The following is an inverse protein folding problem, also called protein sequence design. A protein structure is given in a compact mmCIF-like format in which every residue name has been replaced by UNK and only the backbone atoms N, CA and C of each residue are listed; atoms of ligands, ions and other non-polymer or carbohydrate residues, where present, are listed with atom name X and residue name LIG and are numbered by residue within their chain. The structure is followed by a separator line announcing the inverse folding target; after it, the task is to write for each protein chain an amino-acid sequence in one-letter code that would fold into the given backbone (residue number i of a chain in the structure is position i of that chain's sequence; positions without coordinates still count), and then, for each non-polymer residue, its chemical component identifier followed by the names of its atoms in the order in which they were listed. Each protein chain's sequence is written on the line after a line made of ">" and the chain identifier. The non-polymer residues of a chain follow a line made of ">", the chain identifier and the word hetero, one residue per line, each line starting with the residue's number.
data_IF_853626104781
#
_entry.id   IF_853626104781
#
_cell.length_a   1.000
_cell.length_b   1.000
_cell.length_c   1.000
_cell.angle_alpha   90.00
_cell.angle_beta   90.00
_cell.angle_gamma   90.00
#
_symmetry.space_group_name_H-M   'P 1'
#
loop_
_entity.id
_entity.type
_entity.pdbx_description
1 polymer ?
#
# COMPACT_ATOMS: atom_id res chain seq x y z
N UNK A 1 16.73 15.57 -16.16
CA UNK A 1 17.61 16.53 -15.84
C UNK A 1 18.83 17.35 -17.19
N UNK A 2 19.19 16.09 -18.63
CA UNK A 2 19.33 17.02 -19.84
C UNK A 2 18.53 17.50 -20.32
N UNK A 3 17.33 17.23 -20.55
CA UNK A 3 15.98 18.09 -20.77
C UNK A 3 15.74 19.80 -20.15
N UNK A 4 15.85 19.49 -18.84
CA UNK A 4 15.60 20.47 -18.27
C UNK A 4 17.02 21.56 -18.32
N UNK A 5 18.12 20.86 -18.02
CA UNK A 5 19.35 21.81 -17.80
C UNK A 5 19.36 22.96 -19.51
N UNK A 6 19.34 21.90 -20.46
CA UNK A 6 20.21 22.27 -22.06
C UNK A 6 19.21 23.24 -22.42
N UNK A 7 18.03 22.97 -22.05
CA UNK A 7 16.45 23.67 -22.70
C UNK A 7 16.24 24.76 -22.15
N UNK A 8 15.73 24.31 -20.69
CA UNK A 8 15.23 25.65 -20.04
C UNK A 8 15.78 26.34 -19.34
N UNK A 9 17.42 26.20 -19.21
CA UNK A 9 18.11 27.07 -18.52
C UNK A 9 18.31 27.77 -17.47
N UNK A 10 16.95 26.71 -16.63
CA UNK A 10 16.78 27.28 -15.16
C UNK A 10 17.52 26.38 -14.00
N UNK A 11 18.37 25.55 -14.21
CA UNK A 11 18.94 25.08 -12.96
C UNK A 11 20.27 25.04 -12.76
N UNK A 12 20.19 25.75 -11.59
CA UNK A 12 21.51 26.50 -10.70
C UNK A 12 22.03 25.41 -10.08
N UNK A 13 23.05 25.04 -9.94
CA UNK A 13 24.12 23.91 -9.06
C UNK A 13 23.54 23.95 -7.52
N UNK A 14 22.84 25.01 -6.86
CA UNK A 14 22.40 25.23 -5.72
C UNK A 14 20.59 24.08 -5.76
N UNK A 15 20.14 24.35 -7.16
CA UNK A 15 18.92 23.33 -7.47
C UNK A 15 19.26 21.93 -7.50
N UNK A 16 20.04 21.92 -8.30
CA UNK A 16 20.91 20.44 -8.31
C UNK A 16 21.02 19.55 -6.44
N UNK A 17 21.66 20.66 -5.86
CA UNK A 17 22.26 19.94 -4.59
C UNK A 17 20.76 19.56 -3.52
N UNK A 18 19.94 20.64 -3.35
CA UNK A 18 18.56 21.00 -3.03
C UNK A 18 17.78 19.59 -3.51
N UNK A 19 17.44 19.60 -4.84
CA UNK A 19 16.82 18.02 -5.26
C UNK A 19 17.38 16.62 -4.67
N UNK A 20 18.56 16.83 -4.75
CA UNK A 20 19.71 15.34 -4.53
C UNK A 20 19.39 15.55 -2.71
N UNK A 21 19.60 16.39 -2.21
CA UNK A 21 18.77 16.75 -0.44
C UNK A 21 17.78 16.54 -0.06
N UNK A 22 16.93 16.76 -0.71
CA UNK A 22 15.30 16.45 -0.58
C UNK A 22 14.97 14.79 -0.82
N UNK A 23 15.52 14.23 -1.67
CA UNK A 23 15.21 13.14 -2.43
C UNK A 23 16.08 11.95 -1.25
N UNK A 24 17.15 12.21 -1.09
CA UNK A 24 18.53 11.69 0.08
C UNK A 24 17.26 11.79 1.27
N UNK A 25 16.96 13.03 1.86
CA UNK A 25 16.19 12.86 3.19
C UNK A 25 15.13 11.44 3.45
N UNK A 26 14.66 11.37 2.05
CA UNK A 26 13.09 11.07 2.02
C UNK A 26 13.40 9.21 1.87
N UNK A 27 14.67 8.76 1.02
CA UNK A 27 14.82 7.60 1.05
C UNK A 27 15.96 7.03 2.04
N UNK A 28 16.33 8.26 3.01
CA UNK A 28 17.11 7.47 4.41
C UNK A 28 15.80 7.32 5.38
N UNK A 29 14.38 8.02 5.58
CA UNK A 29 13.41 7.75 6.26
C UNK A 29 12.85 6.63 5.67
N UNK A 30 12.55 6.22 4.22
CA UNK A 30 12.17 4.85 4.31
C UNK A 30 12.85 3.44 4.41
N UNK A 31 14.53 4.00 3.77
CA UNK A 31 15.28 2.39 4.98
C UNK A 31 15.58 2.69 6.18
N UNK A 32 15.03 3.73 6.88
CA UNK A 32 15.17 3.67 8.08
C UNK A 32 13.84 2.88 8.69
N UNK A 33 12.89 2.78 8.15
CA UNK A 33 11.61 2.18 8.40
C UNK A 33 11.94 0.86 7.91
N UNK A 34 12.24 0.27 6.91
CA UNK A 34 12.51 -0.62 6.20
C UNK A 34 13.44 -2.17 7.38
N UNK A 35 14.64 -1.16 8.03
CA UNK A 35 15.40 -1.65 8.89
C UNK A 35 15.02 -1.88 10.15
N UNK A 36 13.86 -1.10 10.45
CA UNK A 36 13.09 -0.88 11.63
C UNK A 36 12.49 -2.46 11.74
N UNK A 37 11.81 -2.54 10.58
CA UNK A 37 10.75 -3.34 10.27
C UNK A 37 11.41 -4.19 9.92
N UNK A 38 12.11 -4.92 9.45
CA UNK A 38 12.52 -5.96 9.40
C UNK A 38 13.05 -6.75 10.53
N UNK A 39 13.68 -6.25 11.47
CA UNK A 39 13.81 -5.94 12.70
C UNK A 39 12.50 -6.86 13.55
N UNK A 40 11.82 -6.25 13.04
CA UNK A 40 10.24 -6.36 14.19
C UNK A 40 9.55 -7.77 13.79
N UNK A 41 9.71 -7.51 12.38
CA UNK A 41 9.43 -9.17 11.74
C UNK A 41 10.16 -10.27 12.38
N UNK A 42 11.16 -10.14 12.48
CA UNK A 42 12.70 -11.31 12.71
C UNK A 42 11.90 -11.36 14.28
N UNK A 43 11.60 -10.52 14.86
CA UNK A 43 11.40 -10.64 16.43
C UNK A 43 9.70 -11.31 16.62
N UNK A 44 9.10 -11.35 15.72
CA UNK A 44 7.46 -11.99 16.10
C UNK A 44 7.44 -12.96 15.14
N UNK A 45 8.71 -13.30 14.34
CA UNK A 45 8.30 -14.70 14.02
C UNK A 45 8.93 -15.74 15.09
N UNK A 46 10.14 -14.90 15.96
CA UNK A 46 11.13 -15.79 17.17
C UNK A 46 10.11 -15.63 18.41
N UNK A 47 9.19 -14.82 18.51
CA UNK A 47 8.42 -14.95 19.95
C UNK A 47 6.98 -15.97 19.33
N UNK A 48 6.81 -16.53 18.10
CA UNK A 48 6.36 -17.65 17.74
C UNK A 48 4.28 -17.26 17.70
N UNK A 49 4.54 -15.51 17.74
CA UNK A 49 2.99 -14.82 16.89
C UNK A 49 2.54 -15.34 16.53
N UNK A 50 2.96 -15.65 15.07
CA UNK A 50 2.29 -16.13 14.13
C UNK A 50 1.79 -17.84 14.03
N UNK A 51 2.67 -18.75 14.66
CA UNK A 51 2.49 -19.63 14.90
C UNK A 51 0.71 -19.55 16.11
N UNK A 52 0.92 -18.96 17.03
CA UNK A 52 -0.56 -18.45 17.81
C UNK A 52 -1.74 -18.06 17.28
N UNK A 53 -1.60 -17.08 16.57
CA UNK A 53 -2.53 -16.60 15.43
C UNK A 53 -2.99 -17.59 15.21
N UNK A 54 -2.29 -18.60 13.81
CA UNK A 54 -2.87 -19.28 13.03
C UNK A 54 -3.44 -20.09 13.89
N UNK A 55 -3.68 -20.72 15.35
CA UNK A 55 -4.21 -21.29 16.49
C UNK A 55 -5.27 -20.92 16.74
N UNK A 56 -5.51 -18.70 16.61
CA UNK A 56 -6.72 -18.76 17.11
C UNK A 56 -7.34 -18.18 15.66
N UNK A 57 -7.09 -18.17 14.99
CA UNK A 57 -7.69 -17.85 13.66
C UNK A 57 -8.57 -19.74 13.32
N UNK A 58 -7.35 -20.68 13.10
CA UNK A 58 -7.99 -22.03 13.26
C UNK A 58 -9.38 -22.06 14.34
N UNK A 59 -9.38 -21.66 15.66
CA UNK A 59 -10.46 -21.61 16.13
C UNK A 59 -11.83 -20.79 16.21
N UNK A 60 -11.55 -20.00 15.29
CA UNK A 60 -12.40 -19.20 14.97
C UNK A 60 -13.43 -19.36 13.41
N UNK A 61 -12.73 -20.47 13.01
CA UNK A 61 -13.61 -20.88 11.30
C UNK A 61 -13.96 -20.01 10.77
N UNK A 62 -13.06 -18.79 10.49
CA UNK A 62 -13.47 -17.99 9.62
C UNK A 62 -13.47 -18.05 8.25
N UNK A 63 -14.14 -17.56 7.33
CA UNK A 63 -14.05 -18.26 5.97
C UNK A 63 -12.65 -17.30 5.76
N UNK A 64 -11.95 -17.43 4.01
CA UNK A 64 -10.60 -17.07 3.99
C UNK A 64 -10.97 -15.29 3.87
N UNK A 65 -12.03 -15.79 2.71
CA UNK A 65 -12.72 -14.55 2.44
C UNK A 65 -12.96 -13.61 3.43
N UNK A 66 -13.81 -13.68 4.19
CA UNK A 66 -13.93 -12.78 5.14
C UNK A 66 -12.40 -12.32 5.88
N UNK A 67 -11.64 -13.23 5.96
CA UNK A 67 -10.53 -12.47 6.70
C UNK A 67 -10.27 -11.62 5.63
N UNK A 68 -9.63 -12.04 4.61
CA UNK A 68 -8.88 -11.06 3.51
C UNK A 68 -9.90 -9.80 3.29
N UNK A 69 -11.47 -9.72 3.43
CA UNK A 69 -11.89 -8.79 3.24
C UNK A 69 -11.58 -7.94 4.68
N UNK A 70 -11.55 -8.37 6.03
CA UNK A 70 -11.15 -7.66 6.47
C UNK A 70 -9.90 -6.40 6.50
N UNK A 71 -8.82 -7.71 6.46
CA UNK A 71 -7.63 -6.87 5.44
C UNK A 71 -7.68 -5.63 4.82
N UNK A 72 -8.48 -6.03 3.93
CA UNK A 72 -8.64 -5.10 2.65
C UNK A 72 -8.94 -3.76 3.36
N UNK A 73 -10.45 -4.33 3.83
CA UNK A 73 -11.12 -2.83 4.87
C UNK A 73 -10.12 -2.13 5.76
N UNK A 74 -9.31 -2.91 6.53
CA UNK A 74 -8.09 -2.17 7.42
C UNK A 74 -7.10 -1.23 6.95
N UNK A 75 -6.38 -1.67 5.32
CA UNK A 75 -5.90 -1.47 4.68
C UNK A 75 -6.45 0.21 3.95
N UNK A 76 -7.34 -0.42 3.77
CA UNK A 76 -8.12 0.81 2.89
C UNK A 76 -8.33 2.26 3.93
N UNK A 77 -8.72 1.99 4.71
CA UNK A 77 -8.50 2.81 6.11
C UNK A 77 -7.21 3.63 6.33
N UNK A 78 -6.38 2.43 6.47
CA UNK A 78 -4.63 2.87 6.28
C UNK A 78 -4.51 3.82 5.76
N UNK A 79 -4.32 3.51 4.05
CA UNK A 79 -4.10 3.95 2.74
C UNK A 79 -5.14 5.52 2.80
N UNK A 80 -5.81 5.49 3.54
CA UNK A 80 -6.72 6.91 3.68
C UNK A 80 -5.46 7.90 4.21
N UNK A 81 -5.11 7.99 5.24
CA UNK A 81 -3.84 8.59 5.77
C UNK A 81 -2.83 8.57 5.28
N UNK A 82 -2.04 7.74 5.11
CA UNK A 82 -0.47 7.18 5.23
C UNK A 82 -0.45 7.02 3.64
N UNK A 83 1.05 7.11 3.01
CA UNK A 83 1.36 7.29 1.23
C UNK A 83 1.13 5.51 1.08
N UNK A 84 1.48 5.29 0.09
CA UNK A 84 1.51 3.86 -0.13
C UNK A 84 2.95 3.04 0.23
N UNK A 85 4.08 3.60 -0.22
CA UNK A 85 4.85 3.02 0.44
C UNK A 85 5.00 3.33 2.21
N UNK A 86 4.87 4.12 2.35
CA UNK A 86 4.72 4.06 4.18
C UNK A 86 3.73 3.32 4.88
N UNK A 87 3.25 2.77 4.34
CA UNK A 87 2.04 1.90 4.61
C UNK A 87 2.57 0.48 4.35
N UNK A 88 2.93 0.36 3.33
CA UNK A 88 3.74 -1.19 2.72
C UNK A 88 5.04 -1.69 3.78
N UNK A 89 5.90 -0.60 3.81
CA UNK A 89 7.28 -0.66 4.91
C UNK A 89 6.70 -0.83 6.37
N UNK A 90 5.98 -0.37 7.09
CA UNK A 90 5.46 -0.40 8.36
C UNK A 90 4.08 -1.52 8.70
N UNK A 91 3.27 -2.19 7.68
CA UNK A 91 2.56 -3.15 7.91
C UNK A 91 3.07 -4.79 7.43
N UNK A 92 3.82 -4.58 6.06
CA UNK A 92 4.42 -5.58 5.65
C UNK A 92 5.29 -6.41 6.75
N UNK A 93 6.05 -6.61 7.81
CA UNK A 93 6.84 -7.08 8.44
C UNK A 93 5.63 -7.67 9.55
N UNK A 94 4.60 -7.25 9.93
CA UNK A 94 3.41 -7.43 10.96
C UNK A 94 2.69 -8.44 10.19
N UNK A 95 1.66 -7.81 9.53
CA UNK A 95 0.69 -8.58 8.58
C UNK A 95 1.41 -9.65 7.65
N UNK A 96 2.21 -9.96 7.02
CA UNK A 96 2.55 -11.14 6.46
C UNK A 96 2.65 -12.17 6.77
N UNK A 97 3.71 -12.24 7.99
CA UNK A 97 3.44 -13.29 8.69
C UNK A 97 1.99 -13.93 9.51
N UNK A 98 1.66 -13.02 9.99
CA UNK A 98 0.03 -13.35 10.07
C UNK A 98 -0.67 -13.77 9.31
N UNK A 99 -0.74 -13.26 7.96
CA UNK A 99 -1.39 -13.91 6.87
C UNK A 99 -1.01 -15.38 6.40
N UNK A 100 0.06 -15.19 5.87
CA UNK A 100 0.98 -16.68 5.92
C UNK A 100 0.29 -17.81 6.94
N UNK A 101 0.65 -17.39 8.01
CA UNK A 101 0.36 -18.45 9.57
C UNK A 101 -1.70 -18.88 9.43
N UNK A 102 -2.40 -17.91 8.77
CA UNK A 102 -3.84 -18.09 8.48
C UNK A 102 -3.86 -18.64 7.29
N UNK A 103 -2.56 -19.38 6.80
CA UNK A 103 -2.78 -20.22 5.16
C UNK A 103 -2.89 -18.98 4.10
N UNK A 104 -2.89 -18.09 3.99
CA UNK A 104 -2.94 -17.11 2.97
C UNK A 104 -1.89 -17.84 1.89
N UNK A 105 -2.02 -17.63 0.48
CA UNK A 105 -0.88 -17.38 -0.51
C UNK A 105 -0.20 -16.01 -0.18
N UNK A 106 1.01 -15.73 -0.05
CA UNK A 106 1.00 -14.94 -0.21
C UNK A 106 1.64 -13.41 -1.60
N UNK A 107 1.19 -14.21 -2.31
CA UNK A 107 1.38 -13.55 -4.02
C UNK A 107 -0.30 -12.90 -3.72
N UNK A 108 -0.92 -13.75 -3.76
CA UNK A 108 -2.68 -12.97 -3.42
C UNK A 108 -2.68 -11.62 -2.44
N UNK A 109 -2.47 -12.33 -1.29
CA UNK A 109 -2.35 -11.28 -0.28
C UNK A 109 -1.51 -9.93 -0.47
N UNK A 110 -0.36 -10.02 -0.96
CA UNK A 110 0.34 -9.07 -1.45
C UNK A 110 0.08 -8.00 -2.42
N UNK A 111 -0.64 -9.04 -3.37
CA UNK A 111 -1.22 -8.27 -4.73
C UNK A 111 -2.88 -7.19 -3.98
N UNK A 112 -3.88 -8.38 -3.08
CA UNK A 112 -4.85 -7.76 -2.41
C UNK A 112 -3.93 -6.35 -1.24
N UNK A 113 -3.53 -6.44 -0.70
CA UNK A 113 -2.39 -5.10 -0.21
C UNK A 113 -2.28 -3.86 -0.38
N UNK A 114 -1.58 -4.13 -1.96
CA UNK A 114 -0.98 -2.98 -2.45
C UNK A 114 -2.34 -2.12 -3.10
N UNK A 115 -3.10 -3.04 -4.06
CA UNK A 115 -3.77 -2.39 -4.65
C UNK A 115 -4.96 -1.91 -3.99
N UNK A 116 -5.12 -2.29 -2.36
CA UNK A 116 -5.79 -1.74 -1.45
C UNK A 116 -5.75 -0.32 -1.07
N UNK A 117 -4.14 -0.50 -0.95
CA UNK A 117 -3.60 1.09 -0.47
C UNK A 117 -3.60 1.95 -1.37
N UNK A 118 -3.09 1.48 -2.60
CA UNK A 118 -3.45 2.33 -3.83
C UNK A 118 -4.47 2.98 -3.54
N UNK A 119 -5.87 2.50 -3.45
CA UNK A 119 -7.37 3.04 -3.36
C UNK A 119 -7.39 3.79 -2.14
N UNK A 120 -6.80 3.46 -1.07
CA UNK A 120 -6.82 4.56 0.12
C UNK A 120 -6.48 5.42 -0.22
N UNK A 121 -5.46 5.64 -0.92
CA UNK A 121 -4.76 7.26 -1.27
C UNK A 121 -5.87 8.20 -1.93
N UNK A 122 -7.03 7.67 -2.79
CA UNK A 122 -7.50 8.34 -3.27
C UNK A 122 -9.08 8.14 -3.01
N UNK A 123 -9.29 7.32 -1.78
CA UNK A 123 -10.60 7.66 -1.09
C UNK A 123 -10.68 8.67 -0.44
N UNK A 124 -12.13 9.65 -0.35
CA UNK A 124 -12.34 10.70 0.38
C UNK A 124 -12.08 10.16 1.66
N UNK A 125 -11.38 10.29 2.71
CA UNK A 125 -11.41 11.21 4.19
C UNK A 125 -10.15 11.61 4.22
N UNK A 126 -8.93 11.75 3.63
CA UNK A 126 -7.53 12.05 3.80
C UNK A 126 -6.48 12.00 2.73
N UNK A 127 -6.89 11.64 1.77
CA UNK A 127 -6.05 11.17 0.91
C UNK A 127 -4.68 11.99 -0.01
N UNK A 128 -3.59 11.54 0.40
CA UNK A 128 -2.29 12.88 0.18
C UNK A 128 -2.64 12.91 -0.97
N UNK A 129 -2.84 12.03 -1.86
CA UNK A 129 -3.24 12.47 -3.84
C UNK A 129 -3.79 13.49 -3.74
N UNK A 130 -5.37 13.56 -3.21
CA UNK A 130 -6.52 14.24 -3.37
C UNK A 130 -6.20 15.85 -3.09
N UNK A 131 -5.68 16.06 -1.72
CA UNK A 131 -4.48 16.99 -1.00
C UNK A 131 -3.47 17.59 -2.49
N UNK A 132 -3.07 16.94 -2.77
CA UNK A 132 -1.28 17.40 -3.90
C UNK A 132 -2.57 17.62 -5.29
N UNK A 133 -4.05 17.24 -5.66
CA UNK A 133 -4.67 17.39 -6.58
C UNK A 133 -5.03 18.96 -6.57
N UNK A 134 -5.99 19.03 -5.02
CA UNK A 134 -6.37 20.45 -4.74
C UNK A 134 -5.31 21.42 -5.22
N UNK A 135 -3.93 21.58 -4.36
CA UNK A 135 -3.07 22.13 -4.39
C UNK A 135 -2.66 22.59 -6.44
N UNK A 136 -2.62 21.61 -7.42
CA UNK A 136 -2.20 21.30 -8.56
C UNK A 136 -3.45 22.54 -9.16
N UNK A 137 -4.73 21.73 -9.12
CA UNK A 137 -5.73 22.41 -9.98
C UNK A 137 -6.61 23.83 -9.39
N UNK A 138 -6.27 24.00 -8.25
CA UNK A 138 -6.78 24.93 -7.12
C UNK A 138 -8.36 24.72 -7.67
N UNK A 139 -9.13 24.23 -7.72
CA UNK A 139 -10.22 23.75 -7.42
C UNK A 139 -10.90 23.53 -5.43
N UNK A 140 -11.79 23.58 -4.71
CA UNK A 140 -11.89 23.03 -3.69
C UNK A 140 -12.24 21.73 -3.46
N UNK A 141 -11.86 21.27 -2.56
CA UNK A 141 -11.69 19.89 -1.89
C UNK A 141 -12.84 18.91 -2.60
N UNK A 142 -14.14 19.59 -2.38
CA UNK A 142 -14.95 18.92 -2.39
C UNK A 142 -15.59 18.60 -3.86
N UNK A 143 -15.13 19.48 -4.73
CA UNK A 143 -15.33 19.48 -6.43
C UNK A 143 -14.41 18.17 -6.73
N UNK A 144 -13.44 18.32 -6.28
CA UNK A 144 -12.27 16.98 -6.50
C UNK A 144 -12.62 16.04 -5.90
N UNK A 145 -13.19 15.57 -4.87
CA UNK A 145 -13.99 14.18 -4.22
C UNK A 145 -15.36 13.81 -4.66
N UNK A 146 -16.41 14.82 -5.13
CA UNK A 146 -17.51 14.84 -5.88
C UNK A 146 -16.99 13.98 -7.45
N UNK A 147 -15.87 14.68 -8.22
CA UNK A 147 -15.40 13.86 -9.12
C UNK A 147 -14.35 12.92 -9.35
N UNK A 148 -14.20 12.37 -8.08
CA UNK A 148 -13.56 11.21 -7.61
C UNK A 148 -14.36 9.95 -7.42
N UNK A 149 -15.18 10.53 -6.37
CA UNK A 149 -16.74 9.47 -6.08
C UNK A 149 -16.80 8.34 -6.95
N UNK A 150 -17.33 8.95 -8.24
CA UNK A 150 -18.33 8.00 -9.46
C UNK A 150 -16.88 6.79 -9.38
N UNK A 151 -15.70 7.05 -9.84
CA UNK A 151 -14.14 6.34 -9.98
C UNK A 151 -14.33 4.85 -8.66
N UNK A 152 -14.55 5.39 -7.70
CA UNK A 152 -14.32 4.81 -6.89
C UNK A 152 -14.91 2.95 -6.45
N UNK A 153 -16.54 3.47 -7.44
CA UNK A 153 -17.36 2.19 -7.40
C UNK A 153 -16.63 1.39 -8.44
N UNK A 154 -15.96 1.37 -9.70
CA UNK A 154 -15.23 -0.12 -10.71
C UNK A 154 -14.17 0.02 -9.85
N UNK A 155 -13.67 0.62 -8.60
CA UNK A 155 -12.41 0.25 -8.07
C UNK A 155 -12.60 -0.47 -7.10
N UNK A 156 -13.73 -0.30 -5.77
CA UNK A 156 -14.01 -1.11 -5.35
C UNK A 156 -14.77 -2.60 -5.83
N UNK A 157 -15.40 -2.28 -6.26
CA UNK A 157 -15.43 -3.63 -7.56
C UNK A 157 -14.17 -4.31 -7.90
N UNK A 158 -13.51 -4.02 -8.54
CA UNK A 158 -12.20 -4.57 -8.57
C UNK A 158 -11.40 -5.71 -7.32
N UNK A 159 -11.61 -4.28 -6.11
CA UNK A 159 -11.16 -5.44 -5.15
C UNK A 159 -12.13 -6.28 -4.68
N UNK A 160 -13.27 -5.95 -4.80
CA UNK A 160 -14.36 -7.04 -4.07
C UNK A 160 -14.39 -8.30 -5.14
N UNK A 161 -14.17 -8.45 -6.32
CA UNK A 161 -13.95 -9.66 -7.44
C UNK A 161 -12.45 -9.86 -7.44
N UNK A 162 -11.07 -9.22 -6.64
CA UNK A 162 -9.98 -10.08 -6.37
C UNK A 162 -10.27 -11.06 -5.11
N UNK A 163 -10.60 -10.49 -3.93
CA UNK A 163 -11.07 -11.36 -3.18
C UNK A 163 -11.23 -12.06 -3.04
N UNK A 164 -12.56 -12.12 -3.99
CA UNK A 164 -13.94 -13.32 -4.76
C UNK A 164 -13.09 -14.46 -5.27
N UNK A 165 -12.19 -14.06 -6.32
CA UNK A 165 -11.37 -14.85 -7.80
C UNK A 165 -10.13 -14.94 -7.19
N UNK A 166 -9.55 -15.12 -6.36
CA UNK A 166 -7.97 -15.54 -6.38
C UNK A 166 -7.39 -15.87 -7.57
N UNK A 167 -8.09 -16.50 -8.31
CA UNK A 167 -7.28 -17.18 -9.26
C UNK A 167 -7.50 -15.77 -10.64
N UNK A 168 -7.83 -14.71 -10.40
CA UNK A 168 -7.51 -13.93 -11.48
C UNK A 168 -6.09 -13.24 -11.09
N UNK A 169 -5.93 -13.01 -9.93
CA UNK A 169 -4.47 -12.95 -9.08
C UNK A 169 -3.35 -13.68 -9.42
N UNK A 170 -3.74 -14.66 -9.51
CA UNK A 170 -2.69 -15.89 -9.15
C UNK A 170 -2.44 -16.24 -11.11
N UNK A 171 -3.59 -16.34 -11.66
CA UNK A 171 -3.54 -17.06 -12.83
C UNK A 171 -2.12 -16.53 -13.94
N UNK A 172 -1.85 -15.27 -13.93
CA UNK A 172 -0.67 -14.91 -14.41
C UNK A 172 0.94 -15.34 -13.75
N UNK A 173 0.95 -15.36 -12.62
CA UNK A 173 1.92 -15.83 -12.15
C UNK A 173 2.36 -17.24 -11.93
N UNK A 174 1.08 -17.88 -11.93
CA UNK A 174 1.03 -19.72 -11.99
C UNK A 174 1.42 -19.87 -13.44
N UNK A 175 1.01 -18.96 -14.86
CA UNK A 175 1.58 -19.03 -15.80
C UNK A 175 3.08 -19.05 -16.48
N UNK A 176 3.38 -17.90 -15.87
CA UNK A 176 4.90 -17.45 -15.67
C UNK A 176 5.48 -18.45 -14.77
N UNK A 177 5.25 -19.41 -13.95
CA UNK A 177 5.87 -20.19 -13.05
C UNK A 177 6.45 -19.62 -11.96
N UNK A 178 5.39 -19.18 -11.43
CA UNK A 178 5.69 -18.59 -9.26
C UNK A 178 4.52 -19.18 -8.87
#
# INVERSE_FOLDING_TARGET
>A
MILGGLVYRDLNWRDLFNAFRRTLMFSAVILLIIAVSSFYGWILVRMGIPQALAGQVASIDMPMFALLLCFALFFLLIGCFMSVIESILIFTPIVVPAALSAGLDPVHFGIVMVITLSVGVITPPFGTVLFLMVGITRLRYGQVVTAILPFLLPIIATILLLIALPGLATWLPDIMGY
#
